data_IF_673813823087
#
_entry.id   IF_673813823087
#
_cell.length_a   1.000
_cell.length_b   1.000
_cell.length_c   1.000
_cell.angle_alpha   90.00
_cell.angle_beta   90.00
_cell.angle_gamma   90.00
#
_symmetry.space_group_name_H-M   'P 1'
#
loop_
_entity.id
_entity.type
_entity.pdbx_description
1 polymer ?
#
# COMPACT_ATOMS: atom_id res chain seq x y z
N UNK A 1 22.92 -15.34 11.97
CA UNK A 1 21.06 -15.37 11.78
C UNK A 1 20.39 -13.95 11.88
N UNK A 2 19.73 -13.43 10.73
CA UNK A 2 19.80 -12.14 10.51
C UNK A 2 18.44 -11.63 11.58
N UNK A 3 18.66 -11.37 12.79
CA UNK A 3 17.45 -10.80 13.21
C UNK A 3 16.61 -9.36 13.52
N UNK A 4 16.60 -8.88 11.86
CA UNK A 4 16.05 -7.86 11.35
C UNK A 4 15.13 -8.23 10.43
N UNK A 5 14.79 -9.32 10.00
CA UNK A 5 14.15 -10.13 8.94
C UNK A 5 12.20 -10.13 9.71
N UNK A 6 11.33 -9.39 9.16
CA UNK A 6 9.88 -9.21 9.62
C UNK A 6 9.24 -10.75 9.74
N UNK A 7 8.75 -11.22 10.70
CA UNK A 7 8.62 -12.52 11.00
C UNK A 7 7.01 -12.57 9.70
N UNK A 8 7.28 -13.33 8.87
CA UNK A 8 6.01 -13.85 7.56
C UNK A 8 4.97 -14.64 8.58
N UNK A 9 5.42 -15.01 9.33
CA UNK A 9 3.92 -15.80 10.05
C UNK A 9 3.10 -14.74 10.77
N UNK A 10 3.74 -14.10 11.27
CA UNK A 10 2.53 -12.92 12.10
C UNK A 10 2.86 -11.72 11.36
N UNK A 11 3.25 -10.78 10.30
CA UNK A 11 3.30 -9.98 9.29
C UNK A 11 3.08 -10.12 7.75
N UNK A 12 2.51 -9.69 7.40
CA UNK A 12 2.08 -9.41 6.03
C UNK A 12 2.49 -7.67 5.27
N UNK A 13 2.88 -8.05 3.97
CA UNK A 13 3.18 -6.69 3.49
C UNK A 13 1.65 -6.02 2.56
N UNK A 14 1.15 -4.91 2.90
CA UNK A 14 0.21 -4.62 2.16
C UNK A 14 0.71 -3.40 1.19
N UNK A 15 -0.39 -2.55 0.42
CA UNK A 15 -0.39 -1.58 -0.43
C UNK A 15 -2.04 -1.16 -0.59
N UNK A 16 -2.49 -0.39 -1.33
CA UNK A 16 -3.41 -0.12 -1.79
C UNK A 16 -3.30 0.10 -3.38
N UNK A 17 -3.40 -0.75 -4.27
CA UNK A 17 -3.40 -0.55 -5.77
C UNK A 17 -2.02 -0.77 -5.99
N UNK A 18 -0.86 -1.37 -4.63
CA UNK A 18 0.06 -1.97 -5.34
C UNK A 18 0.84 -2.96 -6.79
N UNK A 19 -0.45 -3.04 -7.21
CA UNK A 19 -0.33 -4.03 -8.04
C UNK A 19 -1.40 -3.99 -9.52
N UNK A 20 -2.17 -3.06 -9.35
CA UNK A 20 -3.20 -3.47 -10.72
C UNK A 20 -3.37 -2.00 -11.61
N UNK A 21 -2.66 -0.65 -10.88
CA UNK A 21 -2.89 0.38 -11.93
C UNK A 21 -2.22 0.35 -13.29
N UNK A 22 -2.61 0.06 -14.02
CA UNK A 22 -2.24 -0.18 -15.26
C UNK A 22 -0.82 -0.69 -15.64
N UNK A 23 -0.60 -2.49 -14.91
CA UNK A 23 0.18 -2.86 -15.25
C UNK A 23 0.96 -2.72 -13.72
N UNK A 24 0.67 -1.92 -12.43
CA UNK A 24 1.15 -1.85 -11.58
C UNK A 24 1.54 -0.66 -11.06
N UNK A 25 1.45 -0.39 -10.17
CA UNK A 25 2.15 1.25 -9.60
C UNK A 25 3.47 0.60 -8.23
N UNK A 26 3.40 0.53 -7.42
CA UNK A 26 4.54 0.72 -6.43
C UNK A 26 5.31 -0.78 -6.50
N UNK A 27 4.95 -1.81 -6.40
CA UNK A 27 5.75 -3.04 -6.87
C UNK A 27 6.16 -3.29 -7.93
N UNK A 28 5.77 -2.99 -9.06
CA UNK A 28 6.50 -3.23 -10.74
C UNK A 28 7.75 -2.27 -10.77
N UNK A 29 7.35 -0.49 -9.73
CA UNK A 29 8.57 0.36 -9.93
C UNK A 29 9.36 0.00 -9.37
N UNK A 30 8.95 -0.53 -7.73
CA UNK A 30 10.48 -1.20 -6.54
C UNK A 30 10.77 -2.29 -7.68
N UNK A 31 10.38 -3.23 -8.08
CA UNK A 31 10.87 -4.11 -8.83
C UNK A 31 11.74 -3.54 -10.43
N UNK A 32 11.69 -2.40 -10.46
CA UNK A 32 12.79 -2.01 -11.93
C UNK A 32 14.15 -1.59 -11.15
N UNK A 33 13.46 -0.42 -9.90
CA UNK A 33 14.38 -0.35 -9.23
C UNK A 33 15.59 -0.72 -8.72
N UNK A 34 15.16 -1.80 -8.00
CA UNK A 34 15.51 -2.96 -7.28
C UNK A 34 17.06 -3.42 -8.44
N UNK A 35 16.13 -4.13 -9.72
CA UNK A 35 16.82 -4.25 -10.62
C UNK A 35 17.70 -3.81 -11.33
N UNK A 36 17.50 -2.43 -11.65
CA UNK A 36 18.52 -1.49 -12.21
C UNK A 36 19.67 -0.80 -11.72
N UNK A 37 19.39 -1.42 -10.05
CA UNK A 37 20.48 -0.99 -8.87
C UNK A 37 21.40 -2.34 -8.60
N UNK A 38 20.86 -3.43 -9.15
CA UNK A 38 21.71 -4.42 -8.47
C UNK A 38 21.00 -5.14 -6.91
N UNK A 39 20.35 -4.84 -6.76
CA UNK A 39 19.75 -4.76 -5.05
C UNK A 39 18.61 -6.42 -4.85
N UNK A 40 18.94 -6.93 -4.09
CA UNK A 40 18.13 -7.83 -3.81
C UNK A 40 16.50 -7.97 -3.38
N UNK A 41 15.80 -7.69 -3.78
CA UNK A 41 14.72 -7.78 -3.57
C UNK A 41 13.96 -7.75 -1.80
N UNK A 42 13.32 -6.99 -1.40
CA UNK A 42 13.61 -7.08 0.15
C UNK A 42 12.88 -7.62 1.27
N UNK A 43 10.90 -8.12 0.06
CA UNK A 43 10.31 -9.09 1.13
C UNK A 43 10.79 -10.37 1.60
N UNK A 44 11.53 -11.02 0.39
CA UNK A 44 11.79 -12.45 0.98
C UNK A 44 10.11 -13.04 0.73
N UNK A 45 9.59 -13.86 1.51
CA UNK A 45 8.65 -15.01 1.58
C UNK A 45 7.46 -14.09 2.21
N UNK A 46 7.63 -13.48 2.77
CA UNK A 46 6.64 -12.33 3.90
C UNK A 46 5.44 -12.19 2.59
N UNK A 47 4.26 -12.61 2.95
CA UNK A 47 2.80 -12.57 2.01
C UNK A 47 2.43 -11.24 1.87
N UNK A 48 2.04 -11.15 0.67
CA UNK A 48 1.13 -10.13 0.36
C UNK A 48 -0.06 -9.77 0.45
N UNK A 49 -0.39 -8.62 0.84
CA UNK A 49 -1.89 -8.34 0.24
C UNK A 49 -2.62 -6.95 -0.29
N UNK A 50 -3.29 -6.79 -1.64
CA UNK A 50 -3.12 -5.49 -2.01
C UNK A 50 -4.73 -4.99 -1.56
N UNK A 51 -4.77 -4.03 -0.67
CA UNK A 51 -6.03 -3.60 0.31
C UNK A 51 -7.28 -3.21 -1.23
N UNK A 52 -6.78 -2.98 -2.27
CA UNK A 52 -7.60 -2.23 -3.10
C UNK A 52 -9.04 -3.40 -3.60
N UNK A 53 -8.23 -4.47 -3.37
CA UNK A 53 -9.11 -5.68 -3.81
C UNK A 53 -10.02 -6.71 -2.61
N UNK A 54 -9.44 -5.81 -0.85
CA UNK A 54 -9.78 -6.75 0.18
C UNK A 54 -11.00 -5.60 0.42
N UNK A 55 -10.88 -3.91 0.26
CA UNK A 55 -12.19 -3.12 0.54
C UNK A 55 -13.20 -3.45 -0.55
N UNK A 56 -12.74 -3.80 -1.59
CA UNK A 56 -14.37 -4.14 -2.34
C UNK A 56 -15.52 -5.19 -1.23
N UNK A 57 -14.62 -5.62 -0.36
CA UNK A 57 -15.63 -6.50 0.53
C UNK A 57 -16.81 -5.33 1.26
N UNK A 58 -16.37 -4.09 1.28
CA UNK A 58 -17.33 -3.14 1.66
C UNK A 58 -18.14 -2.26 0.46
N UNK A 59 -19.65 -1.62 1.66
CA UNK A 59 -20.19 -0.66 0.34
C UNK A 59 -19.47 0.71 0.57
N UNK A 60 -18.75 0.75 -0.85
CA UNK A 60 -17.95 2.19 -0.16
C UNK A 60 -18.43 3.19 -1.44
N UNK A 61 -19.61 3.08 -1.68
CA UNK A 61 -20.73 4.06 -2.65
C UNK A 61 -19.63 4.58 -4.02
N UNK A 62 -19.31 3.43 -4.46
CA UNK A 62 -18.66 3.83 -5.87
C UNK A 62 -17.09 4.40 -5.62
N UNK A 63 -16.97 4.57 -4.40
CA UNK A 63 -15.27 5.14 -4.32
C UNK A 63 -14.22 4.00 -4.44
N UNK A 64 -13.52 4.24 -5.18
CA UNK A 64 -12.69 3.23 -5.53
C UNK A 64 -10.55 3.66 -4.90
N UNK A 65 -10.53 4.84 -4.96
CA UNK A 65 -9.23 5.47 -4.41
C UNK A 65 -9.02 5.51 -3.13
N UNK A 66 -8.08 5.57 -3.05
CA UNK A 66 -7.69 5.39 -1.35
C UNK A 66 -8.16 6.64 -0.24
N UNK A 67 -8.36 7.88 -0.76
CA UNK A 67 -8.84 8.78 -0.02
C UNK A 67 -10.42 8.64 0.18
N UNK A 68 -10.94 8.23 -0.95
CA UNK A 68 -12.46 8.14 -1.32
C UNK A 68 -13.12 7.20 -0.06
N UNK A 69 -12.12 6.03 -0.43
CA UNK A 69 -12.40 4.94 0.61
C UNK A 69 -12.48 4.68 1.94
N UNK A 70 -11.09 5.59 2.42
CA UNK A 70 -10.53 5.70 3.45
C UNK A 70 -11.69 6.38 4.38
N UNK A 71 -12.36 8.00 3.89
CA UNK A 71 -13.91 8.57 4.23
C UNK A 71 -15.16 8.32 4.47
N UNK A 72 -15.64 6.89 3.36
CA UNK A 72 -16.21 5.70 3.58
C UNK A 72 -16.79 5.50 4.77
N UNK A 73 -14.99 4.91 5.23
CA UNK A 73 -15.17 3.49 6.39
C UNK A 73 -14.09 3.73 7.48
N UNK A 74 -13.68 4.81 7.48
CA UNK A 74 -13.12 5.71 8.48
C UNK A 74 -13.29 6.96 9.30
N UNK A 75 -13.25 8.01 8.03
CA UNK A 75 -13.59 9.03 8.01
C UNK A 75 -12.43 9.66 9.03
N UNK A 76 -11.18 9.55 9.37
CA UNK A 76 -10.61 10.19 10.45
C UNK A 76 -9.77 11.32 9.69
N UNK A 77 -9.53 12.41 10.60
CA UNK A 77 -8.39 13.38 10.14
C UNK A 77 -6.96 12.94 10.05
N UNK A 78 -5.90 13.15 9.25
CA UNK A 78 -4.87 12.94 9.04
C UNK A 78 -3.67 13.83 8.58
N UNK A 79 -2.63 13.86 8.54
CA UNK A 79 -1.83 14.48 8.60
C UNK A 79 -1.30 15.23 6.76
N UNK A 80 -1.84 15.04 6.04
CA UNK A 80 -2.13 15.25 4.50
C UNK A 80 -2.43 16.91 4.73
N UNK A 81 -1.63 17.41 3.40
CA UNK A 81 -1.98 18.88 3.99
C UNK A 81 -2.97 19.30 2.55
N UNK A 82 -2.99 18.52 1.31
CA UNK A 82 -3.33 18.69 0.14
C UNK A 82 -4.93 18.50 0.23
N UNK A 83 -5.80 19.09 -0.86
CA UNK A 83 -7.15 18.22 -1.06
C UNK A 83 -7.41 17.74 -2.01
N UNK A 84 -6.57 17.61 -2.61
CA UNK A 84 -6.00 16.42 -4.08
C UNK A 84 -4.53 16.04 -4.13
N UNK A 85 -4.91 14.52 -4.32
CA UNK A 85 -3.36 13.84 -4.69
C UNK A 85 -2.26 14.42 -6.01
N UNK A 86 -2.99 15.41 -6.66
CA UNK A 86 -2.18 15.95 -7.79
C UNK A 86 -1.21 17.22 -7.37
N UNK A 87 -1.73 18.09 -6.37
CA UNK A 87 -0.88 18.41 -5.78
C UNK A 87 0.45 18.29 -5.18
N UNK A 88 0.47 16.66 -5.03
CA UNK A 88 1.44 16.03 -4.18
C UNK A 88 2.46 15.60 -5.71
N UNK A 89 2.00 15.94 -6.16
CA UNK A 89 2.70 15.50 -7.73
C UNK A 89 3.55 17.10 -8.14
N UNK A 90 2.87 18.22 -8.01
CA UNK A 90 2.93 19.47 -7.51
C UNK A 90 4.90 20.21 -7.05
N UNK A 91 4.09 19.86 -5.69
CA UNK A 91 5.15 19.54 -4.72
C UNK A 91 6.67 18.79 -4.61
N UNK A 92 6.63 17.73 -5.76
CA UNK A 92 7.71 16.90 -5.80
C UNK A 92 8.20 17.73 -7.06
N UNK A 93 7.75 18.19 -8.10
CA UNK A 93 8.26 18.54 -9.14
C UNK A 93 9.13 20.18 -8.43
N UNK A 94 8.42 20.67 -7.69
CA UNK A 94 8.65 22.17 -6.99
C UNK A 94 9.63 21.79 -5.77
N UNK A 95 9.80 20.67 -5.42
CA UNK A 95 11.11 20.42 -4.31
C UNK A 95 10.45 20.52 -3.10
N UNK A 96 9.38 20.87 -2.64
CA UNK A 96 8.09 21.10 -1.75
C UNK A 96 8.32 19.32 -0.88
N UNK A 97 9.41 19.14 -0.24
CA UNK A 97 9.18 17.92 0.48
C UNK A 97 8.48 17.49 1.78
N UNK A 98 8.04 18.55 2.24
CA UNK A 98 8.07 18.44 3.42
C UNK A 98 6.31 18.22 3.41
N UNK A 99 5.52 19.13 2.69
CA UNK A 99 4.05 18.40 2.64
C UNK A 99 3.90 17.09 1.36
N UNK A 100 4.57 17.51 0.68
CA UNK A 100 5.08 15.80 -0.18
C UNK A 100 5.27 14.48 0.95
N UNK A 101 6.08 14.67 2.21
CA UNK A 101 6.62 13.61 3.12
C UNK A 101 5.37 13.20 3.58
N UNK A 102 4.39 15.10 4.22
CA UNK A 102 3.07 13.97 4.98
C UNK A 102 1.78 13.35 4.25
N UNK A 103 1.53 14.02 3.27
CA UNK A 103 0.61 12.88 1.87
C UNK A 103 1.42 11.96 1.64
N UNK A 104 2.60 10.99 1.66
CA UNK A 104 2.87 9.67 1.78
C UNK A 104 2.67 9.13 3.37
N UNK A 105 2.97 9.91 4.35
CA UNK A 105 2.93 9.42 5.69
C UNK A 105 1.56 9.19 5.74
N UNK A 106 0.55 10.01 5.41
CA UNK A 106 -0.78 10.06 5.90
C UNK A 106 -1.42 8.94 4.55
N UNK A 107 -1.18 8.46 3.70
CA UNK A 107 -1.59 7.49 2.86
C UNK A 107 -1.11 6.34 2.79
N UNK A 108 -0.19 6.15 3.82
CA UNK A 108 0.51 4.42 4.33
C UNK A 108 -0.35 4.70 5.89
N UNK A 109 -0.58 5.38 6.20
CA UNK A 109 -1.94 5.11 7.42
C UNK A 109 -3.02 5.17 7.34
N UNK A 110 -3.69 5.81 5.99
CA UNK A 110 -5.39 5.13 5.31
C UNK A 110 -5.09 3.62 5.14
N UNK A 111 -4.44 3.36 4.35
CA UNK A 111 -3.75 1.92 3.66
C UNK A 111 -3.68 0.96 5.16
N UNK A 112 -2.70 1.35 6.11
CA UNK A 112 -2.65 0.38 7.15
C UNK A 112 -4.27 0.50 8.32
N UNK A 113 -4.86 1.57 8.19
CA UNK A 113 -6.02 1.51 9.41
C UNK A 113 -7.36 0.65 8.29
N UNK A 114 -6.84 0.73 6.70
CA UNK A 114 -7.92 -0.30 6.46
C UNK A 114 -7.54 -1.58 5.88
N UNK A 115 -6.54 -2.30 6.46
CA UNK A 115 -6.05 -3.24 6.45
C UNK A 115 -6.44 -3.93 8.06
N UNK A 116 -6.13 -2.74 8.69
CA UNK A 116 -6.42 -3.21 10.53
C UNK A 116 -8.00 -3.18 10.59
N UNK A 117 -8.93 -2.87 9.43
CA UNK A 117 -10.32 -3.01 9.25
C UNK A 117 -10.75 -3.84 8.98
N UNK A 118 -10.41 -3.90 7.79
CA UNK A 118 -10.41 -5.41 6.96
C UNK A 118 -10.32 -6.49 8.17
N UNK A 119 -9.45 -6.79 8.74
CA UNK A 119 -8.88 -7.66 9.61
C UNK A 119 -9.64 -7.97 10.65
N UNK A 120 -10.73 -7.04 10.73
CA UNK A 120 -11.82 -7.32 11.89
C UNK A 120 -13.05 -7.95 10.88
N UNK A 121 -13.65 -7.31 9.22
CA UNK A 121 -14.97 -8.01 9.23
C UNK A 121 -14.36 -8.94 8.05
N UNK A 122 -13.38 -9.00 7.56
CA UNK A 122 -13.19 -9.86 5.85
C UNK A 122 -12.35 -10.68 6.15
N UNK A 123 -13.20 -12.43 5.74
CA UNK A 123 -12.40 -13.41 5.55
C UNK A 123 -11.20 -13.64 5.11
N UNK A 124 -10.58 -14.48 5.56
CA UNK A 124 -9.00 -14.32 5.78
C UNK A 124 -8.99 -14.49 4.33
N UNK A 125 -9.50 -15.99 3.73
CA UNK A 125 -9.60 -16.27 2.16
C UNK A 125 -10.04 -15.25 1.06
N UNK A 126 -10.24 -14.25 1.90
CA UNK A 126 -10.71 -12.90 0.95
C UNK A 126 -9.71 -11.54 0.74
N UNK A 127 -8.44 -12.37 2.04
CA UNK A 127 -7.28 -11.52 1.78
C UNK A 127 -6.33 -11.68 0.14
N UNK A 128 -6.75 -12.70 -0.13
CA UNK A 128 -5.81 -13.36 -1.06
C UNK A 128 -4.29 -13.16 -1.38
N UNK A 129 -3.62 -13.67 -0.20
CA UNK A 129 -2.67 -13.34 0.26
C UNK A 129 -1.63 -13.87 -1.02
N UNK A 130 -0.69 -13.38 -1.30
CA UNK A 130 0.29 -13.91 -2.26
C UNK A 130 2.00 -13.89 -1.52
N UNK A 131 2.76 -15.00 -2.66
CA UNK A 131 4.38 -14.79 -2.05
C UNK A 131 4.55 -13.76 -3.12
N UNK A 132 5.60 -12.75 -2.64
CA UNK A 132 6.22 -11.83 -3.35
C UNK A 132 7.47 -12.21 -3.57
N UNK A 133 8.14 -13.69 -3.39
CA UNK A 133 9.45 -14.18 -3.73
C UNK A 133 9.25 -14.71 -5.30
N UNK A 134 10.16 -14.59 -5.95
CA UNK A 134 10.20 -14.79 -7.36
C UNK A 134 10.05 -16.53 -7.30
N UNK A 135 9.80 -17.34 -8.36
CA UNK A 135 9.75 -19.00 -8.09
C UNK A 135 11.33 -19.29 -8.04
N UNK A 136 11.03 -20.47 -7.06
CA UNK A 136 13.00 -21.07 -7.45
C UNK A 136 12.97 -21.52 -8.60
N UNK A 137 14.41 -21.08 -8.93
CA UNK A 137 14.66 -22.36 -10.45
C UNK A 137 15.38 -23.08 -10.27
#
# INVERSE_FOLDING_TARGET
MDSDQLNGDTHYVTAFNGETWNGGFDLPFCRTRFLQHGLRWPFGDIAYADMIQVVDRFNTHDQSDLVGVYDVLVGEETCDPFDDSAEAVDAFQTGDWLPLCKHNLADIQRTRKLAELAGQFVAQSDFKMKNLQPPHR
#
